data_IF_327033441692
#
_entry.id   IF_327033441692
#
_cell.length_a   1.000
_cell.length_b   1.000
_cell.length_c   1.000
_cell.angle_alpha   90.00
_cell.angle_beta   90.00
_cell.angle_gamma   90.00
#
_symmetry.space_group_name_H-M   'P 1'
#
loop_
_entity.id
_entity.type
_entity.pdbx_description
1 polymer ?
#
# COMPACT_ATOMS: atom_id res chain seq x y z
N UNK A 1 -19.37 -32.15 52.03
CA UNK A 1 -18.72 -32.59 50.77
C UNK A 1 -18.93 -32.23 50.14
N UNK A 2 -18.43 -31.85 48.90
CA UNK A 2 -18.69 -31.13 47.68
C UNK A 2 -18.89 -29.29 47.22
N UNK A 3 -18.12 -28.49 46.79
CA UNK A 3 -18.18 -26.99 46.45
C UNK A 3 -17.70 -27.67 45.19
N UNK A 4 -18.66 -27.42 44.31
CA UNK A 4 -18.11 -26.61 42.86
C UNK A 4 -18.31 -25.75 42.19
N UNK A 5 -17.18 -24.71 42.30
CA UNK A 5 -16.57 -23.51 41.73
C UNK A 5 -17.12 -23.60 40.41
N UNK A 6 -18.29 -22.65 40.15
CA UNK A 6 -18.17 -22.54 38.39
C UNK A 6 -17.19 -21.78 38.15
N UNK A 7 -16.40 -22.19 37.20
CA UNK A 7 -15.63 -21.32 36.66
C UNK A 7 -15.72 -20.97 35.41
N UNK A 8 -16.13 -19.63 35.29
CA UNK A 8 -15.75 -18.67 34.51
C UNK A 8 -14.99 -18.33 32.92
N UNK A 9 -14.99 -19.02 32.31
CA UNK A 9 -13.96 -18.99 31.24
C UNK A 9 -14.36 -17.83 30.51
N UNK A 10 -13.86 -16.74 30.63
CA UNK A 10 -13.60 -15.45 29.89
C UNK A 10 -11.91 -15.49 28.50
N UNK A 11 -12.83 -16.06 27.66
CA UNK A 11 -12.06 -16.20 26.05
C UNK A 11 -11.00 -14.66 25.93
N UNK A 12 -9.91 -14.72 26.10
CA UNK A 12 -9.27 -13.40 25.57
C UNK A 12 -8.94 -13.58 24.51
N UNK A 13 -9.22 -13.05 23.35
CA UNK A 13 -9.06 -12.81 21.85
C UNK A 13 -8.14 -11.92 21.67
N UNK A 14 -6.88 -12.47 21.94
CA UNK A 14 -5.52 -11.56 21.55
C UNK A 14 -5.37 -11.08 20.19
N UNK A 15 -5.70 -10.16 19.74
CA UNK A 15 -5.78 -9.54 18.38
C UNK A 15 -3.83 -9.37 18.39
N UNK A 16 -3.38 -10.22 17.90
CA UNK A 16 -1.98 -10.28 17.60
C UNK A 16 -1.37 -8.58 16.45
N UNK A 17 -1.57 -7.39 16.83
CA UNK A 17 -1.37 -6.44 16.33
C UNK A 17 -0.08 -6.83 15.67
N UNK A 18 0.15 -7.48 14.03
CA UNK A 18 1.31 -7.12 13.26
C UNK A 18 1.78 -5.82 13.19
N UNK A 19 3.26 -5.16 13.00
CA UNK A 19 3.40 -3.90 12.52
C UNK A 19 3.13 -3.59 11.54
N UNK A 20 2.17 -2.99 11.31
CA UNK A 20 1.66 -2.65 9.52
C UNK A 20 3.24 -2.21 8.86
N UNK A 21 3.56 -2.82 8.21
CA UNK A 21 4.54 -2.37 7.27
C UNK A 21 4.24 -1.23 6.49
N UNK A 22 5.67 -0.79 5.98
CA UNK A 22 4.94 0.69 4.95
C UNK A 22 4.54 0.51 3.48
N UNK A 23 4.69 -0.89 3.27
CA UNK A 23 3.85 -1.63 1.62
C UNK A 23 2.01 -1.61 1.95
N UNK A 24 1.88 -1.35 3.05
CA UNK A 24 0.68 -1.74 3.49
C UNK A 24 -0.19 -0.35 3.57
N UNK A 25 -1.84 -0.49 3.12
CA UNK A 25 -2.19 0.31 3.30
C UNK A 25 -3.67 0.03 3.40
N UNK A 26 -4.74 0.52 4.02
CA UNK A 26 -5.78 -0.13 3.82
C UNK A 26 -6.38 -1.48 3.65
N UNK A 27 -5.29 -2.44 4.27
CA UNK A 27 -5.37 -3.81 4.20
C UNK A 27 -4.30 -4.64 2.61
N UNK A 28 -4.27 -3.71 1.98
CA UNK A 28 -3.08 -4.18 1.16
C UNK A 28 -1.93 -4.23 0.86
N UNK A 29 -1.40 -5.40 0.76
CA UNK A 29 -0.02 -5.84 0.76
C UNK A 29 0.44 -6.17 -0.39
N UNK A 30 1.31 -5.53 -1.36
CA UNK A 30 2.10 -6.20 -2.49
C UNK A 30 2.92 -7.44 -2.30
N UNK A 31 2.87 -8.36 -3.31
CA UNK A 31 2.64 -9.72 -3.43
C UNK A 31 2.41 -10.44 -2.29
N UNK A 32 1.27 -10.17 -1.80
CA UNK A 32 0.53 -10.74 -0.78
C UNK A 32 -0.44 -11.07 -0.91
N UNK A 33 -1.43 -9.68 -1.26
CA UNK A 33 -3.02 -9.22 -1.27
C UNK A 33 -3.61 -10.28 -2.79
N UNK A 34 -4.74 -10.68 -3.06
CA UNK A 34 -4.98 -11.09 -3.89
C UNK A 34 -6.67 -10.29 -4.98
N UNK A 35 -6.69 -10.33 -6.05
CA UNK A 35 -8.20 -9.67 -6.56
C UNK A 35 -9.24 -10.14 -5.62
N UNK A 36 -9.27 -11.43 -5.00
CA UNK A 36 -10.59 -11.84 -4.35
C UNK A 36 -10.67 -10.41 -2.55
N UNK A 37 -9.34 -10.20 -2.20
CA UNK A 37 -9.02 -9.62 -1.06
C UNK A 37 -9.28 -7.85 -1.02
N UNK A 38 -8.98 -7.98 -2.20
CA UNK A 38 -9.30 -6.43 -2.96
C UNK A 38 -10.76 -6.02 -2.88
N UNK A 39 -11.30 -6.78 -3.82
CA UNK A 39 -12.84 -6.93 -3.89
C UNK A 39 -13.69 -7.13 -2.86
N UNK A 40 -13.06 -8.06 -1.28
CA UNK A 40 -14.30 -8.12 -0.72
C UNK A 40 -14.15 -6.81 0.17
N UNK A 41 -12.50 -6.00 0.33
CA UNK A 41 -12.46 -4.67 0.91
C UNK A 41 -13.08 -3.43 0.51
N UNK A 42 -12.97 -3.55 -1.07
CA UNK A 42 -13.59 -2.09 -1.88
C UNK A 42 -14.87 -2.31 -2.72
N UNK A 43 -15.26 -3.44 -2.58
CA UNK A 43 -16.34 -3.51 -3.83
C UNK A 43 -15.70 -3.96 -4.77
N UNK A 44 -16.61 -3.74 -6.31
CA UNK A 44 -16.11 -3.61 -7.85
C UNK A 44 -15.18 -2.23 -7.77
N UNK A 45 -14.20 -2.15 -8.43
CA UNK A 45 -13.68 -1.32 -9.29
C UNK A 45 -14.51 -0.33 -10.33
N UNK A 46 -14.59 0.70 -10.42
CA UNK A 46 -14.94 1.87 -11.71
C UNK A 46 -14.41 1.10 -13.06
N UNK A 47 -13.17 0.93 -13.32
CA UNK A 47 -12.44 0.41 -14.50
C UNK A 47 -11.85 -0.86 -14.49
N UNK A 48 -11.40 -1.57 -14.89
CA UNK A 48 -10.84 -2.81 -15.46
C UNK A 48 -10.10 -2.55 -16.96
N UNK A 49 -8.90 -2.89 -16.40
CA UNK A 49 -8.03 -2.91 -18.00
C UNK A 49 -6.89 -3.90 -18.17
N UNK A 50 -6.97 -4.62 -18.81
CA UNK A 50 -6.43 -5.79 -19.22
C UNK A 50 -4.82 -5.47 -20.15
N UNK A 51 -3.35 -5.74 -19.78
CA UNK A 51 -2.45 -5.42 -20.73
C UNK A 51 -1.16 -6.41 -20.57
N UNK A 52 -0.54 -6.65 -21.61
CA UNK A 52 0.90 -7.98 -21.55
C UNK A 52 2.18 -6.55 -20.95
N UNK A 53 2.74 -6.93 -19.79
CA UNK A 53 3.83 -6.40 -19.34
C UNK A 53 4.88 -7.69 -19.22
N UNK A 54 6.03 -7.57 -19.19
CA UNK A 54 7.15 -8.76 -19.58
C UNK A 54 6.53 -10.01 -19.94
N UNK A 55 5.79 -9.97 -20.88
CA UNK A 55 5.02 -11.60 -21.47
C UNK A 55 4.02 -11.82 -20.48
N UNK A 56 3.65 -11.47 -19.82
CA UNK A 56 2.25 -11.70 -19.01
C UNK A 56 1.17 -10.94 -19.02
N UNK A 57 0.25 -11.51 -18.66
CA UNK A 57 -1.31 -10.79 -18.74
C UNK A 57 -1.24 -10.31 -17.89
N UNK A 58 -1.21 -8.68 -17.55
CA UNK A 58 -1.90 -8.55 -16.10
C UNK A 58 -2.63 -7.75 -16.14
N UNK A 59 -3.82 -7.68 -15.40
CA UNK A 59 -5.29 -6.26 -14.96
C UNK A 59 -4.75 -5.32 -14.35
N UNK A 60 -5.27 -4.24 -14.18
CA UNK A 60 -5.25 -2.85 -13.66
C UNK A 60 -6.87 -2.80 -13.11
N UNK A 61 -7.29 -2.19 -11.93
CA UNK A 61 -8.26 -1.61 -11.33
C UNK A 61 -8.16 -0.56 -10.82
N UNK A 62 -8.95 0.05 -11.33
CA UNK A 62 -9.47 1.51 -10.67
C UNK A 62 -10.72 1.63 -9.91
N UNK A 63 -10.54 2.56 -8.93
CA UNK A 63 -11.08 3.00 -8.03
C UNK A 63 -11.59 4.49 -8.26
N UNK A 64 -12.18 5.33 -8.89
CA UNK A 64 -13.00 6.27 -8.91
C UNK A 64 -13.98 7.15 -8.43
N UNK A 65 -14.36 8.16 -8.15
CA UNK A 65 -15.41 8.92 -7.92
C UNK A 65 -16.28 8.00 -6.68
N UNK A 66 -17.77 7.46 -6.97
CA UNK A 66 -18.21 6.86 -5.52
C UNK A 66 -17.53 5.90 -5.38
N UNK A 67 -16.93 5.14 -6.27
CA UNK A 67 -16.26 3.64 -5.93
C UNK A 67 -14.63 4.26 -4.97
N UNK A 68 -14.31 5.08 -5.12
CA UNK A 68 -13.06 5.61 -4.87
C UNK A 68 -12.91 5.20 -3.22
N UNK A 69 -12.08 4.70 -2.25
CA UNK A 69 -12.13 5.00 -0.98
C UNK A 69 -11.78 6.57 -0.57
N UNK A 70 -12.61 6.37 1.08
CA UNK A 70 -12.59 7.60 1.43
C UNK A 70 -11.44 8.16 1.77
N UNK A 71 -11.54 9.99 1.21
CA UNK A 71 -10.11 10.78 1.21
C UNK A 71 -9.14 10.45 0.37
N UNK A 72 -9.59 9.70 -0.95
CA UNK A 72 -8.95 9.54 -2.33
C UNK A 72 -9.96 9.99 -3.33
N UNK A 73 -8.99 11.06 -4.57
CA UNK A 73 -9.52 10.94 -5.51
C UNK A 73 -9.83 9.33 -6.23
N UNK A 74 -8.77 8.84 -6.52
CA UNK A 74 -8.31 7.44 -6.98
C UNK A 74 -7.70 6.52 -6.26
N UNK A 75 -7.85 5.31 -6.99
CA UNK A 75 -6.63 4.47 -6.18
C UNK A 75 -6.85 3.32 -7.37
N UNK A 76 -5.44 3.15 -7.82
CA UNK A 76 -5.42 2.29 -8.72
C UNK A 76 -4.63 0.63 -8.11
N UNK A 77 -4.89 -0.24 -8.62
CA UNK A 77 -4.23 -1.50 -8.15
C UNK A 77 -3.93 -2.41 -9.57
N UNK A 78 -2.63 -2.48 -9.55
CA UNK A 78 -2.25 -3.98 -10.53
C UNK A 78 -2.45 -5.06 -9.67
N UNK A 79 -2.52 -5.88 -10.97
CA UNK A 79 -2.29 -7.18 -10.72
C UNK A 79 -1.23 -7.86 -11.49
N UNK A 80 -0.92 -9.20 -11.30
CA UNK A 80 0.03 -9.84 -12.03
C UNK A 80 1.25 -9.48 -11.72
N UNK A 81 1.81 -10.16 -10.79
CA UNK A 81 3.11 -10.31 -10.24
C UNK A 81 3.93 -11.91 -10.14
N UNK A 82 5.58 -11.57 -10.75
CA UNK A 82 6.26 -13.01 -11.06
C UNK A 82 6.90 -13.33 -9.34
N UNK A 83 7.00 -14.07 -8.71
CA UNK A 83 7.28 -14.58 -7.97
C UNK A 83 8.50 -15.85 -7.74
N UNK A 84 9.47 -15.90 -7.00
CA UNK A 84 10.20 -17.46 -6.76
C UNK A 84 8.96 -18.86 -7.79
N UNK A 85 8.00 -18.61 -7.58
CA UNK A 85 7.16 -19.74 -7.38
C UNK A 85 6.61 -19.52 -8.91
N UNK A 86 6.87 -18.69 -9.34
CA UNK A 86 6.23 -18.54 -10.79
C UNK A 86 5.51 -17.58 -11.08
N UNK A 87 4.89 -17.13 -11.95
CA UNK A 87 3.73 -16.12 -12.57
C UNK A 87 2.28 -15.85 -11.72
N UNK A 88 1.94 -15.14 -11.03
CA UNK A 88 0.28 -14.99 -10.23
C UNK A 88 -0.39 -13.84 -10.58
N UNK A 89 -1.21 -14.23 -11.41
CA UNK A 89 -2.23 -13.42 -12.54
C UNK A 89 -3.26 -12.50 -11.19
N UNK A 90 -3.22 -12.98 -9.93
CA UNK A 90 -4.65 -12.88 -8.63
C UNK A 90 -3.86 -11.92 -8.06
N UNK A 91 -2.48 -11.79 -8.25
CA UNK A 91 -2.04 -10.92 -6.79
C UNK A 91 -1.53 -9.79 -7.05
N UNK A 92 -2.02 -8.84 -6.22
CA UNK A 92 -1.01 -7.28 -6.17
C UNK A 92 0.45 -7.58 -7.06
N UNK A 93 0.69 -6.90 -7.51
CA UNK A 93 1.71 -6.49 -7.81
C UNK A 93 2.42 -4.90 -7.46
N UNK A 94 1.09 -3.46 -7.33
CA UNK A 94 1.78 -2.42 -6.62
C UNK A 94 -0.18 -1.71 -6.62
N UNK A 95 -0.15 -1.03 -6.16
CA UNK A 95 -0.93 -0.04 -6.01
C UNK A 95 -0.70 1.56 -5.63
N UNK A 96 -1.80 2.52 -6.19
CA UNK A 96 -1.30 4.02 -6.17
C UNK A 96 -2.50 4.26 -5.55
N UNK A 97 -2.24 5.15 -4.40
CA UNK A 97 -3.19 6.43 -4.04
C UNK A 97 -3.11 7.76 -4.41
N UNK A 98 -3.84 8.44 -5.10
CA UNK A 98 -4.22 9.51 -5.36
C UNK A 98 -4.87 10.42 -4.33
N UNK A 99 -4.34 10.97 -2.96
CA UNK A 99 -5.54 11.59 -2.22
C UNK A 99 -6.01 12.91 -2.69
N UNK A 100 -6.88 13.02 -1.41
CA UNK A 100 -7.49 14.46 -1.82
C UNK A 100 -6.47 15.67 -1.45
N UNK A 101 -6.70 16.59 -0.95
CA UNK A 101 -5.66 18.12 -0.75
C UNK A 101 -6.21 17.91 1.24
N UNK A 102 -4.67 17.81 1.85
CA UNK A 102 -4.93 17.86 3.83
C UNK A 102 -4.82 15.97 4.34
N UNK A 103 -5.10 14.89 2.94
CA UNK A 103 -5.54 13.49 3.49
C UNK A 103 -3.65 13.19 4.15
N UNK A 104 -3.24 13.27 3.03
CA UNK A 104 -1.75 12.75 3.16
C UNK A 104 -0.62 13.90 3.69
N UNK A 105 -0.34 15.53 4.48
CA UNK A 105 0.08 16.15 4.52
C UNK A 105 1.42 15.13 5.46
N UNK A 106 2.54 16.52 4.84
CA UNK A 106 4.22 15.57 5.05
C UNK A 106 3.99 15.01 6.70
N UNK A 107 3.81 15.29 7.76
CA UNK A 107 3.90 15.25 9.11
C UNK A 107 3.29 13.95 9.17
N UNK A 108 1.64 13.57 8.74
CA UNK A 108 1.03 12.25 8.63
C UNK A 108 1.93 10.88 7.88
N UNK A 109 2.47 11.63 6.86
CA UNK A 109 3.58 10.48 6.16
C UNK A 109 4.53 9.97 6.73
N UNK A 110 5.41 10.92 7.54
CA UNK A 110 6.40 10.31 8.75
C UNK A 110 5.49 9.89 10.02
N UNK A 111 4.66 10.62 10.47
CA UNK A 111 3.89 9.73 11.91
C UNK A 111 3.70 8.22 11.59
N UNK A 112 2.96 8.04 10.46
CA UNK A 112 2.59 6.28 10.03
C UNK A 112 3.45 5.58 9.62
N UNK A 113 4.71 6.47 8.20
CA UNK A 113 5.92 5.33 8.04
C UNK A 113 7.10 5.47 8.43
N UNK A 114 7.59 6.92 9.47
CA UNK A 114 8.85 7.20 9.71
C UNK A 114 9.40 8.49 8.81
N UNK A 115 10.77 7.81 9.25
CA UNK A 115 11.83 8.50 8.29
C UNK A 115 12.36 8.06 6.87
N UNK A 116 12.00 8.80 5.72
CA UNK A 116 12.34 8.00 4.67
C UNK A 116 14.11 7.54 4.64
N UNK A 117 14.21 6.27 4.06
CA UNK A 117 15.85 6.18 3.46
C UNK A 117 16.56 6.85 2.63
N UNK A 118 15.79 7.76 1.59
CA UNK A 118 15.98 8.37 0.90
C UNK A 118 15.00 9.69 0.72
N UNK A 119 15.68 11.06 0.46
CA UNK A 119 14.83 11.74 -0.04
C UNK A 119 15.28 12.48 -1.49
N UNK A 120 14.55 12.56 -2.68
CA UNK A 120 14.92 13.19 -3.86
C UNK A 120 14.24 13.60 -4.27
N UNK A 121 13.95 14.51 -5.60
CA UNK A 121 13.24 15.57 -6.33
C UNK A 121 13.15 14.50 -7.87
N UNK A 122 11.63 14.93 -8.31
CA UNK A 122 11.45 14.82 -9.35
C UNK A 122 10.35 16.36 -10.12
N UNK A 123 11.09 17.14 -10.93
CA UNK A 123 10.73 17.75 -10.94
C UNK A 123 11.42 19.65 -10.03
N UNK A 124 9.65 19.77 -9.74
CA UNK A 124 9.82 20.53 -8.01
C UNK A 124 9.18 20.11 -7.37
N UNK A 125 8.66 18.44 -7.30
CA UNK A 125 8.34 18.05 -6.34
C UNK A 125 9.15 17.29 -5.56
N UNK A 126 9.39 16.82 -4.17
CA UNK A 126 9.94 16.09 -3.17
C UNK A 126 9.41 14.50 -3.71
N UNK A 127 10.60 13.72 -3.71
CA UNK A 127 9.86 12.63 -3.47
C UNK A 127 10.62 11.72 -2.03
N UNK A 128 10.05 11.02 -1.39
CA UNK A 128 10.25 10.08 0.05
C UNK A 128 10.32 8.49 -0.79
N UNK A 129 11.30 7.59 -0.35
CA UNK A 129 11.77 6.66 -0.82
C UNK A 129 12.03 5.75 0.84
N UNK A 130 10.89 4.71 0.76
CA UNK A 130 10.95 3.69 1.96
C UNK A 130 11.44 2.29 0.97
N UNK A 131 12.42 1.61 2.13
CA UNK A 131 12.81 0.67 1.26
C UNK A 131 11.48 -1.02 1.42
N UNK A 132 11.19 -0.58 2.06
CA UNK A 132 9.67 -1.69 2.74
C UNK A 132 8.87 -1.56 1.64
N UNK A 133 9.02 -0.44 0.38
CA UNK A 133 8.05 -0.95 -1.15
C UNK A 133 7.30 0.56 -0.71
N UNK A 134 7.35 1.93 -0.26
CA UNK A 134 6.43 3.04 -0.31
C UNK A 134 7.55 3.69 -0.85
N UNK A 135 6.55 4.80 -2.02
CA UNK A 135 7.08 6.41 -2.82
C UNK A 135 6.14 6.88 -2.44
N UNK A 136 6.45 8.11 -2.06
CA UNK A 136 5.30 9.07 -1.69
C UNK A 136 6.27 10.28 -2.59
N UNK A 137 5.55 11.14 -3.27
CA UNK A 137 5.35 12.27 -4.63
C UNK A 137 4.72 13.66 -3.44
N UNK A 138 5.56 14.51 -3.46
CA UNK A 138 4.83 15.82 -2.77
C UNK A 138 4.18 16.26 -3.98
N UNK A 139 3.85 17.32 -3.34
CA UNK A 139 3.07 18.76 -4.28
C UNK A 139 4.46 19.65 -4.21
N UNK A 140 4.73 20.77 -4.87
CA UNK A 140 5.28 21.51 -5.05
C UNK A 140 6.26 22.13 -3.59
N UNK A 141 5.33 22.34 -3.04
CA UNK A 141 5.63 23.09 -1.65
C UNK A 141 5.77 22.05 -0.15
N UNK A 142 6.08 20.64 -1.22
CA UNK A 142 6.54 19.73 -0.01
C UNK A 142 5.14 19.69 0.97
N UNK A 143 3.79 20.26 0.91
CA UNK A 143 2.99 19.84 2.07
C UNK A 143 2.10 18.66 1.65
N UNK A 144 1.45 18.25 1.00
CA UNK A 144 0.33 17.03 1.11
C UNK A 144 1.27 16.28 -0.28
N UNK A 145 1.10 15.25 0.36
CA UNK A 145 1.17 13.55 -0.63
C UNK A 145 0.39 14.16 -2.31
N UNK A 146 1.11 13.67 -3.42
CA UNK A 146 -0.11 13.98 -4.64
C UNK A 146 -0.04 12.47 -4.84
N UNK A 147 0.98 11.86 -4.73
CA UNK A 147 0.85 9.90 -4.69
C UNK A 147 1.30 9.35 -3.83
N UNK A 148 1.02 8.11 -3.66
CA UNK A 148 1.64 7.14 -2.88
C UNK A 148 1.46 6.02 -3.59
N UNK A 149 3.17 5.56 -3.69
CA UNK A 149 2.92 4.14 -4.77
C UNK A 149 3.65 2.80 -3.94
N UNK A 150 2.75 2.03 -3.80
CA UNK A 150 3.55 1.10 -2.82
C UNK A 150 3.77 -0.30 -3.40
N UNK A 151 4.67 -0.76 -3.48
CA UNK A 151 5.32 -1.92 -3.98
C UNK A 151 5.70 -2.98 -3.16
N UNK A 152 6.29 -4.50 -3.66
CA UNK A 152 6.75 -5.27 -2.49
C UNK A 152 8.35 -4.63 -2.01
N UNK A 153 9.16 -4.72 -1.27
CA UNK A 153 10.08 -4.49 -0.66
C UNK A 153 11.37 -3.87 -1.97
N UNK A 154 12.07 -3.18 -1.88
CA UNK A 154 12.66 -2.43 -2.90
C UNK A 154 13.87 -2.27 -2.21
N UNK A 155 15.09 -2.76 -2.65
CA UNK A 155 16.18 -2.23 -2.11
C UNK A 155 16.25 -1.04 -2.23
N UNK A 156 16.73 -0.03 -1.44
CA UNK A 156 17.39 1.46 -1.84
C UNK A 156 19.12 1.47 -2.27
N UNK A 157 19.33 1.45 -2.69
CA UNK A 157 20.99 1.56 -3.26
C UNK A 157 21.37 2.80 -2.32
N UNK A 158 22.22 2.81 -1.31
CA UNK A 158 22.83 3.88 -0.62
C UNK A 158 23.61 4.90 -1.39
N UNK A 159 22.98 6.11 -1.13
CA UNK A 159 23.66 7.29 -2.22
C UNK A 159 25.12 7.36 -2.03
N UNK A 160 25.59 7.36 -3.49
CA UNK A 160 26.73 6.95 -3.70
C UNK A 160 27.56 8.51 -2.87
N UNK A 161 28.55 8.27 -2.20
CA UNK A 161 29.14 9.96 -1.61
C UNK A 161 29.33 10.55 -2.94
N UNK A 162 29.47 11.98 -3.65
CA UNK A 162 29.58 12.40 -3.93
C UNK A 162 31.09 13.04 -3.77
N UNK A 163 32.19 12.46 -4.99
CA UNK A 163 33.38 12.50 -5.09
C UNK A 163 33.94 13.96 -5.06
#
# INVERSE_FOLDING_TARGET
MGHLSSVVVAAVLLVCAAPARASEWGTIVPATSTMESVRARYGSPTKTETQKTDNYDTATWIYEGPQAPGGLIRMVVDFGILQASGYRRDVVRSFKLEPKHGIFHRRIVLLGWGEPQRVGKQGDSEIFYYADGLVVIFDKEGFDAQTLVFTPPQPIEPAKPSR
#
